data_IF_337963826050
#
_entry.id   IF_337963826050
#
_cell.length_a   1.000
_cell.length_b   1.000
_cell.length_c   1.000
_cell.angle_alpha   90.00
_cell.angle_beta   90.00
_cell.angle_gamma   90.00
#
_symmetry.space_group_name_H-M   'P 1'
#
loop_
_entity.id
_entity.type
_entity.pdbx_description
1 polymer ?
#
# COMPACT_ATOMS: atom_id res chain seq x y z
N UNK A 1 -1.56 14.55 23.34
CA UNK A 1 -2.18 14.50 24.48
C UNK A 1 -4.27 15.10 24.68
N UNK A 2 -4.67 14.47 24.67
CA UNK A 2 -6.07 15.10 25.24
C UNK A 2 -6.24 15.52 26.72
N UNK A 3 -7.05 16.56 26.68
CA UNK A 3 -7.58 16.86 28.49
C UNK A 3 -8.44 15.95 29.54
N UNK A 4 -7.90 15.71 30.44
CA UNK A 4 -8.76 14.99 30.69
C UNK A 4 -9.96 14.22 30.86
N UNK A 5 -10.91 15.92 30.77
CA UNK A 5 -12.62 15.39 29.96
C UNK A 5 -12.64 14.78 28.91
N UNK A 6 -11.98 15.29 27.87
CA UNK A 6 -11.86 14.42 27.00
C UNK A 6 -11.33 13.33 26.65
N UNK A 7 -10.38 12.49 27.43
CA UNK A 7 -9.41 11.38 27.09
C UNK A 7 -10.40 10.13 27.28
N UNK A 8 -10.61 9.39 26.23
CA UNK A 8 -11.63 8.42 26.23
C UNK A 8 -11.45 6.60 26.51
N UNK A 9 -10.38 6.87 27.49
CA UNK A 9 -9.24 5.31 28.00
C UNK A 9 -8.62 4.76 26.41
N UNK A 10 -8.04 5.74 25.62
CA UNK A 10 -7.74 5.19 24.70
C UNK A 10 -5.91 5.91 24.10
N UNK A 11 -5.37 4.53 23.60
CA UNK A 11 -3.83 4.76 23.46
C UNK A 11 -3.72 4.65 21.60
N UNK A 12 -3.10 5.41 20.93
CA UNK A 12 -2.52 4.89 19.70
C UNK A 12 -1.11 5.19 19.37
N UNK A 13 -0.72 4.45 18.73
CA UNK A 13 0.73 4.33 17.94
C UNK A 13 0.33 4.44 16.48
N UNK A 14 1.03 5.64 16.28
CA UNK A 14 1.03 5.66 14.39
C UNK A 14 2.42 5.56 14.62
N UNK A 15 2.65 4.83 12.74
CA UNK A 15 3.53 5.18 12.20
C UNK A 15 4.39 5.95 11.19
N UNK A 16 5.20 5.32 10.13
CA UNK A 16 5.45 6.25 9.65
C UNK A 16 5.66 6.29 8.04
N UNK A 17 6.67 6.62 7.00
CA UNK A 17 6.29 6.44 5.37
C UNK A 17 7.88 6.77 4.96
N UNK A 18 8.17 5.66 3.65
CA UNK A 18 9.15 5.12 2.92
C UNK A 18 10.49 4.47 4.12
N UNK A 19 11.11 5.39 4.49
CA UNK A 19 12.37 4.63 5.19
C UNK A 19 12.17 5.27 6.80
N UNK A 20 11.02 5.56 7.45
CA UNK A 20 10.93 6.73 8.46
C UNK A 20 10.05 5.68 9.13
N UNK A 21 10.12 5.47 10.36
CA UNK A 21 8.75 5.31 11.26
C UNK A 21 8.31 5.98 11.96
N UNK A 22 8.32 7.41 11.44
CA UNK A 22 7.58 8.46 12.38
C UNK A 22 7.37 9.63 11.42
N UNK A 23 5.87 10.01 11.15
CA UNK A 23 6.00 11.18 10.31
C UNK A 23 5.55 12.72 11.23
N UNK A 24 6.20 12.49 12.56
CA UNK A 24 6.44 13.22 13.81
C UNK A 24 4.87 13.77 13.93
N UNK A 25 5.18 15.22 14.04
CA UNK A 25 3.08 15.77 14.23
C UNK A 25 2.49 15.55 13.82
N UNK A 26 2.42 15.14 12.63
CA UNK A 26 1.77 15.25 11.34
C UNK A 26 0.15 13.98 11.56
N UNK A 27 0.97 12.73 11.77
CA UNK A 27 -0.10 11.70 12.79
C UNK A 27 -0.77 11.56 13.90
N UNK A 28 0.18 12.34 15.09
CA UNK A 28 -0.63 12.27 15.86
C UNK A 28 -1.87 13.15 16.20
N UNK A 29 -2.52 13.74 15.34
CA UNK A 29 -4.37 14.36 15.32
C UNK A 29 -5.02 13.21 15.29
N UNK A 30 -4.47 12.07 14.71
CA UNK A 30 -5.33 10.87 14.04
C UNK A 30 -6.26 10.35 15.38
N UNK A 31 -4.89 10.09 16.43
CA UNK A 31 -5.40 9.71 17.68
C UNK A 31 -5.92 11.02 18.59
N UNK A 32 -5.04 11.80 18.80
CA UNK A 32 -5.88 12.85 19.73
C UNK A 32 -7.53 13.42 19.28
N UNK A 33 -7.87 13.37 18.04
CA UNK A 33 -9.31 13.36 17.46
C UNK A 33 -10.32 12.20 18.42
N UNK A 34 -9.73 11.13 18.44
CA UNK A 34 -10.22 10.55 18.95
C UNK A 34 -10.48 10.47 20.59
N UNK A 35 -9.46 10.93 21.51
CA UNK A 35 -9.86 11.12 22.43
C UNK A 35 -8.76 10.33 22.90
N UNK A 36 -7.75 9.86 22.44
CA UNK A 36 -6.55 8.81 23.00
C UNK A 36 -5.39 9.92 22.88
N UNK A 37 -4.44 9.14 24.15
CA UNK A 37 -3.22 9.32 23.98
C UNK A 37 -2.39 8.56 22.52
N UNK A 38 -1.88 9.93 21.82
CA UNK A 38 -1.27 9.06 20.86
C UNK A 38 0.33 9.48 21.05
N UNK A 39 1.36 8.56 20.37
CA UNK A 39 2.43 8.17 20.46
C UNK A 39 3.04 8.10 18.51
N UNK A 40 4.32 8.27 18.79
CA UNK A 40 5.35 8.34 18.06
C UNK A 40 6.49 8.13 18.57
N UNK A 41 7.79 7.13 17.37
CA UNK A 41 8.94 7.19 17.66
C UNK A 41 9.79 7.06 16.63
N UNK A 42 11.21 7.70 16.58
CA UNK A 42 12.16 7.57 15.41
C UNK A 42 13.04 6.48 15.44
N UNK A 43 12.68 5.41 16.35
CA UNK A 43 13.14 4.02 16.61
C UNK A 43 14.84 4.82 16.87
N UNK A 44 15.56 5.86 17.33
CA UNK A 44 16.49 5.86 17.56
C UNK A 44 17.76 6.26 15.96
N UNK A 45 17.11 6.14 14.85
CA UNK A 45 18.13 6.33 13.85
C UNK A 45 17.22 7.35 13.07
N UNK A 46 16.45 8.40 13.73
CA UNK A 46 16.14 9.88 13.07
C UNK A 46 15.09 9.94 11.92
N UNK A 47 15.33 10.58 10.99
CA UNK A 47 14.20 10.93 9.80
C UNK A 47 15.35 10.36 8.81
N UNK A 48 14.54 11.01 7.43
CA UNK A 48 15.35 10.54 5.88
C UNK A 48 16.32 12.02 5.62
N UNK A 49 16.28 12.59 6.45
CA UNK A 49 17.33 13.87 6.16
C UNK A 49 18.98 13.20 6.80
N UNK A 50 19.36 11.97 6.97
CA UNK A 50 20.46 11.43 6.65
C UNK A 50 20.66 10.94 5.75
N UNK A 51 21.82 11.21 5.22
CA UNK A 51 22.77 10.23 4.14
C UNK A 51 22.64 8.59 4.77
N UNK A 52 22.01 8.00 4.66
CA UNK A 52 20.56 7.21 5.01
C UNK A 52 21.63 5.70 5.31
N UNK A 53 22.52 5.53 4.70
CA UNK A 53 23.27 3.99 4.55
C UNK A 53 24.04 3.95 6.04
N UNK A 54 24.53 4.77 6.37
CA UNK A 54 25.30 4.50 7.91
C UNK A 54 25.05 4.18 9.08
N UNK A 55 23.56 3.88 8.88
CA UNK A 55 22.57 3.50 10.10
C UNK A 55 22.06 1.92 9.99
N UNK A 56 22.21 1.86 8.40
CA UNK A 56 21.86 0.27 8.51
C UNK A 56 23.19 -0.91 8.58
N UNK A 57 24.21 -0.14 8.14
CA UNK A 57 25.18 -0.78 8.12
C UNK A 57 26.36 -0.44 9.43
N UNK A 58 26.99 -1.59 10.04
CA UNK A 58 28.37 -1.19 11.20
C UNK A 58 29.45 -0.24 10.28
N UNK A 59 30.00 0.13 10.84
CA UNK A 59 30.99 0.98 10.15
C UNK A 59 32.59 0.12 9.56
N UNK A 60 32.06 -1.46 9.71
CA UNK A 60 32.85 -2.75 8.94
C UNK A 60 31.95 -2.85 7.44
N UNK A 61 30.77 -1.92 7.62
CA UNK A 61 29.87 -2.54 6.45
C UNK A 61 29.19 -3.47 6.56
N UNK A 62 28.86 -4.32 7.67
CA UNK A 62 28.23 -5.18 8.07
C UNK A 62 26.46 -4.32 7.96
N UNK A 63 25.32 -5.53 8.03
CA UNK A 63 24.24 -5.16 8.22
C UNK A 63 24.01 -5.53 9.91
N UNK A 64 23.88 -3.63 10.45
CA UNK A 64 23.31 -3.44 11.66
C UNK A 64 21.88 -3.83 11.70
N UNK A 65 21.93 -4.85 11.96
CA UNK A 65 20.54 -5.59 13.27
C UNK A 65 19.82 -4.90 13.85
N UNK A 66 20.41 -4.68 14.67
CA UNK A 66 19.74 -3.88 15.78
C UNK A 66 18.62 -2.54 15.02
N UNK A 67 19.47 -1.92 13.88
CA UNK A 67 18.43 -1.11 13.58
C UNK A 67 17.29 -1.39 12.38
N UNK A 68 17.68 -2.97 11.64
CA UNK A 68 16.88 -3.55 10.95
C UNK A 68 15.85 -4.06 11.95
N UNK A 69 15.88 -4.70 13.28
CA UNK A 69 14.89 -4.87 14.26
C UNK A 69 13.64 -3.48 14.79
N UNK A 70 14.41 -2.85 14.89
CA UNK A 70 14.07 -1.55 15.51
C UNK A 70 13.12 -0.76 14.32
N UNK A 71 13.41 -0.81 13.05
CA UNK A 71 12.31 -0.91 12.13
C UNK A 71 11.01 -1.76 11.40
N UNK A 72 11.67 -3.08 12.03
CA UNK A 72 11.32 -3.64 11.18
C UNK A 72 9.83 -3.86 12.54
N UNK A 73 9.93 -3.76 13.52
CA UNK A 73 8.92 -4.12 14.46
C UNK A 73 9.44 -3.83 15.81
N UNK A 74 10.29 -3.74 16.71
CA UNK A 74 11.08 -3.41 17.93
C UNK A 74 9.96 -2.09 18.36
N UNK A 75 10.70 -0.95 17.33
CA UNK A 75 10.55 0.56 17.84
C UNK A 75 9.02 0.90 18.14
N UNK A 76 8.33 0.20 17.30
CA UNK A 76 6.87 0.49 17.38
C UNK A 76 5.65 -0.22 18.62
N UNK A 77 6.56 -1.29 18.62
CA UNK A 77 5.88 -2.54 19.86
C UNK A 77 6.55 -2.01 21.54
N UNK A 78 7.78 -1.26 21.31
CA UNK A 78 8.62 -0.30 22.54
C UNK A 78 7.53 0.58 22.74
N UNK A 79 7.48 1.72 21.60
CA UNK A 79 6.84 2.79 22.24
C UNK A 79 5.27 2.21 22.36
N UNK A 80 4.35 1.21 22.04
CA UNK A 80 3.31 0.56 22.35
C UNK A 80 2.98 0.62 23.82
N UNK A 81 3.68 -0.14 23.90
CA UNK A 81 4.51 -0.77 25.68
C UNK A 81 4.43 0.24 26.76
N UNK A 82 5.43 1.24 25.93
CA UNK A 82 5.64 2.64 26.91
C UNK A 82 4.53 3.31 27.12
N UNK A 83 3.87 3.60 26.15
CA UNK A 83 2.84 4.25 25.64
C UNK A 83 1.63 4.11 26.30
N UNK A 84 1.07 2.83 26.61
CA UNK A 84 0.26 2.63 27.59
C UNK A 84 0.73 2.04 28.46
N UNK A 85 1.81 2.12 29.34
CA UNK A 85 2.15 2.22 30.38
C UNK A 85 1.68 3.59 31.48
N UNK A 86 2.69 4.76 30.35
CA UNK A 86 2.42 6.46 30.65
C UNK A 86 0.83 6.52 30.59
N UNK A 87 0.02 6.09 29.28
CA UNK A 87 -1.07 6.65 29.53
C UNK A 87 -1.98 6.24 30.71
N UNK A 88 -1.99 4.62 31.20
CA UNK A 88 -1.88 4.43 33.00
C UNK A 88 -2.15 4.99 33.81
N UNK A 89 -0.61 5.58 33.93
CA UNK A 89 0.02 6.60 34.93
C UNK A 89 -0.42 7.58 35.02
N UNK A 90 -0.20 8.12 33.81
CA UNK A 90 -0.69 9.98 33.69
C UNK A 90 -2.00 10.16 33.88
N UNK A 91 -3.35 9.47 33.47
CA UNK A 91 -4.75 9.44 34.06
C UNK A 91 -4.89 8.75 35.23
N UNK A 92 -4.25 8.42 36.21
CA UNK A 92 -4.57 7.20 37.09
C UNK A 92 -5.60 6.46 36.95
N UNK A 93 -5.33 5.62 35.81
CA UNK A 93 -6.35 4.70 35.40
C UNK A 93 -6.32 3.44 36.50
N UNK A 94 -7.24 2.72 37.06
CA UNK A 94 -7.47 2.20 37.53
C UNK A 94 -7.30 0.48 37.02
N UNK A 95 -8.56 -0.16 37.19
CA UNK A 95 -9.26 -1.38 36.58
C UNK A 95 -9.70 -1.09 34.98
N UNK A 96 -10.22 0.38 34.78
CA UNK A 96 -10.71 0.83 33.57
C UNK A 96 -9.88 0.01 32.03
N UNK A 97 -10.13 -0.38 31.09
CA UNK A 97 -9.50 -1.11 30.26
C UNK A 97 -8.93 0.45 29.64
N UNK A 98 -7.90 0.05 29.51
CA UNK A 98 -7.31 0.84 28.15
C UNK A 98 -7.19 0.26 26.89
N UNK A 99 -8.03 0.82 26.33
CA UNK A 99 -8.00 0.36 24.34
C UNK A 99 -7.10 0.81 23.74
N UNK A 100 -5.87 0.00 23.08
CA UNK A 100 -4.98 0.32 22.17
C UNK A 100 -4.88 0.11 20.77
N UNK A 101 -4.75 1.31 20.05
CA UNK A 101 -4.66 1.13 18.20
C UNK A 101 -3.68 1.44 17.56
N UNK A 102 -3.80 0.98 16.45
CA UNK A 102 -2.45 1.01 15.65
C UNK A 102 -3.33 1.81 14.65
N UNK A 103 -2.51 3.09 13.62
CA UNK A 103 -2.53 3.83 12.79
C UNK A 103 -1.49 4.44 12.03
N UNK A 104 -1.50 3.86 10.76
CA UNK A 104 -0.60 4.08 9.42
C UNK A 104 -0.89 3.61 8.21
N UNK A 105 0.30 4.35 7.14
CA UNK A 105 0.03 3.81 5.92
C UNK A 105 0.99 3.64 5.22
N UNK A 106 1.39 2.99 3.79
CA UNK A 106 2.45 3.06 3.33
C UNK A 106 3.49 2.55 4.34
N UNK A 107 4.69 2.96 4.91
CA UNK A 107 5.58 2.18 5.53
C UNK A 107 4.99 1.78 7.23
N UNK A 108 4.10 2.72 7.21
CA UNK A 108 3.40 2.72 8.42
C UNK A 108 2.63 1.65 8.40
N UNK A 109 1.66 1.40 7.28
CA UNK A 109 1.15 0.55 6.72
C UNK A 109 1.86 -1.12 7.45
N UNK A 110 2.88 -1.03 6.58
CA UNK A 110 3.98 -2.47 6.66
C UNK A 110 4.16 -2.43 8.41
N UNK A 111 4.39 -1.28 9.25
CA UNK A 111 4.92 -1.58 10.61
C UNK A 111 3.46 -2.10 11.12
N UNK A 112 2.45 -1.69 10.86
CA UNK A 112 1.35 -2.26 11.58
C UNK A 112 0.89 -3.62 10.90
N UNK A 113 1.38 -4.16 10.20
CA UNK A 113 1.11 -5.31 9.97
C UNK A 113 2.34 -6.17 10.71
N UNK A 114 3.60 -6.00 10.92
CA UNK A 114 4.27 -6.21 11.68
C UNK A 114 3.92 -6.11 13.13
N UNK A 115 3.48 -5.56 13.61
CA UNK A 115 2.68 -5.43 15.06
C UNK A 115 1.34 -6.46 14.98
N UNK A 116 0.33 -6.94 14.39
CA UNK A 116 -0.24 -7.76 13.54
C UNK A 116 0.76 -9.13 13.70
N UNK A 117 1.71 -9.34 13.34
CA UNK A 117 2.05 -10.51 12.89
C UNK A 117 2.84 -10.95 14.36
N UNK A 118 3.08 -10.24 14.93
CA UNK A 118 4.13 -10.52 16.18
C UNK A 118 3.27 -10.32 17.45
N UNK A 119 1.70 -10.23 17.04
CA UNK A 119 0.97 -10.46 18.24
C UNK A 119 0.87 -9.40 19.29
N UNK A 120 1.21 -8.34 18.66
CA UNK A 120 1.63 -7.22 19.81
C UNK A 120 -0.04 -7.20 20.38
N UNK A 121 0.37 -6.47 21.66
CA UNK A 121 -1.22 -6.50 22.73
C UNK A 121 -1.98 -5.21 22.32
N UNK A 122 -2.33 -4.74 21.47
CA UNK A 122 -3.50 -3.83 20.71
C UNK A 122 -4.56 -4.63 20.52
N UNK A 123 -5.81 -4.15 20.76
CA UNK A 123 -7.22 -4.20 20.18
C UNK A 123 -7.86 -4.11 18.79
N UNK A 124 -6.63 -3.12 18.22
CA UNK A 124 -6.83 -3.10 16.49
C UNK A 124 -6.21 -2.47 16.11
N UNK A 125 -5.74 -2.50 14.44
CA UNK A 125 -5.26 -1.64 13.96
C UNK A 125 -5.58 -1.38 12.22
N UNK A 126 -5.46 -0.08 12.25
CA UNK A 126 -5.84 0.63 10.58
C UNK A 126 -4.76 0.66 9.97
N UNK A 127 -4.30 -0.18 8.73
CA UNK A 127 -3.32 -0.29 7.59
C UNK A 127 -3.75 0.18 6.60
N UNK A 128 -3.16 1.08 6.40
CA UNK A 128 -3.17 1.93 5.12
C UNK A 128 -2.07 1.29 3.98
N UNK A 129 -2.19 1.12 2.86
CA UNK A 129 -1.41 0.67 1.66
C UNK A 129 0.28 -0.03 2.05
N UNK A 130 -0.06 -1.00 2.98
CA UNK A 130 1.72 -1.26 3.20
C UNK A 130 2.34 -1.81 2.08
N UNK A 131 3.83 -1.43 2.53
CA UNK A 131 4.48 -1.49 2.31
C UNK A 131 5.79 -3.20 2.78
N UNK A 132 4.58 -4.00 2.65
CA UNK A 132 5.10 -5.59 2.90
C UNK A 132 6.00 -6.48 1.42
N UNK A 133 5.95 -7.31 1.84
CA UNK A 133 6.99 -8.27 0.50
C UNK A 133 8.39 -6.88 0.21
N UNK A 134 8.86 -6.92 1.58
CA UNK A 134 10.21 -5.74 1.77
C UNK A 134 10.76 -5.73 0.69
N UNK A 135 11.16 -7.00 0.21
CA UNK A 135 12.64 -7.29 -0.89
C UNK A 135 11.65 -7.33 -1.96
N UNK A 136 10.19 -7.98 -2.55
CA UNK A 136 9.83 -7.22 -3.51
C UNK A 136 9.41 -6.21 -3.82
N UNK A 137 8.90 -5.04 -3.16
CA UNK A 137 8.57 -4.13 -3.20
C UNK A 137 9.98 -3.10 -3.16
N UNK A 138 10.93 -2.86 -2.66
CA UNK A 138 11.58 -1.99 -2.74
C UNK A 138 12.34 -2.76 -4.23
N UNK A 139 12.40 -3.73 -4.59
CA UNK A 139 13.09 -4.13 -6.39
C UNK A 139 12.16 -4.18 -6.72
N UNK A 140 11.12 -3.70 -6.70
CA UNK A 140 10.48 -3.38 -8.35
C UNK A 140 10.09 -2.33 -8.39
N UNK A 141 10.35 -1.26 -7.60
CA UNK A 141 10.63 0.36 -7.95
C UNK A 141 11.72 0.86 -9.42
N UNK A 142 12.69 -0.27 -9.03
CA UNK A 142 13.59 -0.45 -10.34
C UNK A 142 12.82 -0.79 -11.55
N UNK A 143 11.43 -1.43 -11.37
CA UNK A 143 11.00 -2.55 -12.68
C UNK A 143 10.79 -1.38 -14.50
N UNK A 144 9.75 -0.32 -13.74
CA UNK A 144 9.77 0.95 -14.78
C UNK A 144 10.94 1.20 -15.57
N UNK A 145 11.81 2.01 -14.62
CA UNK A 145 12.84 2.00 -15.53
C UNK A 145 13.97 0.96 -16.44
N UNK A 146 13.86 -0.26 -15.87
CA UNK A 146 14.33 -1.38 -16.30
C UNK A 146 13.94 -1.58 -17.95
N UNK A 147 12.26 -1.18 -17.38
CA UNK A 147 11.21 -2.29 -19.09
C UNK A 147 11.95 -0.35 -19.95
N UNK A 148 12.29 0.56 -19.01
CA UNK A 148 12.23 1.74 -20.62
C UNK A 148 13.51 1.31 -20.93
N UNK A 149 14.68 1.22 -20.22
CA UNK A 149 16.33 0.89 -20.97
C UNK A 149 16.14 -0.56 -21.66
N UNK A 150 15.36 -1.51 -20.99
CA UNK A 150 15.07 -2.71 -22.35
C UNK A 150 14.21 -2.39 -23.36
N UNK A 151 13.69 -1.98 -24.02
CA UNK A 151 12.74 -1.25 -24.64
C UNK A 151 13.15 0.02 -25.53
N UNK A 152 14.47 0.87 -24.78
CA UNK A 152 15.10 1.63 -25.31
C UNK A 152 14.45 2.80 -25.95
N UNK A 153 13.44 2.80 -25.08
CA UNK A 153 12.51 4.16 -25.38
C UNK A 153 12.11 4.42 -23.72
N UNK A 154 12.28 6.04 -23.67
CA UNK A 154 11.71 6.18 -22.23
C UNK A 154 10.71 7.56 -22.70
N UNK A 155 9.20 7.54 -21.88
CA UNK A 155 8.48 7.89 -22.59
C UNK A 155 8.48 9.11 -21.74
N UNK A 156 7.92 10.43 -22.44
CA UNK A 156 7.69 11.98 -21.42
C UNK A 156 6.33 11.67 -20.24
N UNK A 157 6.82 12.29 -19.56
CA UNK A 157 6.06 12.59 -18.29
C UNK A 157 4.44 12.90 -19.01
N UNK A 158 3.89 13.75 -19.51
CA UNK A 158 2.92 14.04 -20.20
C UNK A 158 2.42 12.87 -21.02
N UNK A 159 3.08 12.27 -22.02
CA UNK A 159 2.91 10.78 -22.62
C UNK A 159 2.25 9.83 -21.90
N UNK A 160 3.16 9.57 -20.72
CA UNK A 160 2.41 8.48 -19.67
C UNK A 160 1.21 8.92 -19.18
N UNK A 161 0.72 9.84 -18.71
CA UNK A 161 -0.09 10.72 -18.12
C UNK A 161 -1.52 10.70 -19.15
N UNK A 162 -0.83 11.19 -20.59
CA UNK A 162 -1.91 10.57 -21.36
C UNK A 162 -2.62 9.54 -21.23
N UNK A 163 -1.70 8.39 -21.75
CA UNK A 163 -1.96 6.83 -21.74
C UNK A 163 -2.68 6.60 -20.01
N UNK A 164 -2.88 7.05 -19.14
CA UNK A 164 -3.49 6.81 -17.65
C UNK A 164 -5.06 7.77 -18.09
N UNK A 165 -4.70 8.87 -18.29
CA UNK A 165 -5.89 9.70 -18.90
C UNK A 165 -6.74 8.86 -19.49
N UNK A 166 -6.40 8.36 -20.82
CA UNK A 166 -7.69 7.67 -21.85
C UNK A 166 -7.73 6.27 -21.28
N UNK A 167 -7.02 5.64 -20.55
CA UNK A 167 -7.36 4.65 -19.62
C UNK A 167 -8.49 4.66 -18.94
N UNK A 168 -8.48 5.99 -18.43
CA UNK A 168 -9.49 6.31 -17.38
C UNK A 168 -10.71 6.79 -17.93
N UNK A 169 -10.90 7.27 -18.85
CA UNK A 169 -11.88 7.76 -19.73
C UNK A 169 -12.56 6.46 -20.39
N UNK A 170 -12.31 5.56 -20.84
CA UNK A 170 -12.32 3.89 -21.54
C UNK A 170 -12.86 3.49 -20.49
N UNK A 171 -12.22 3.67 -18.73
CA UNK A 171 -12.46 2.37 -17.63
C UNK A 171 -13.51 3.13 -17.15
N UNK A 172 -14.26 3.89 -17.06
CA UNK A 172 -15.30 4.47 -16.17
C UNK A 172 -16.43 3.83 -15.78
N UNK A 173 -17.20 3.99 -16.81
CA UNK A 173 -18.34 3.27 -17.41
C UNK A 173 -18.41 1.81 -16.75
N UNK A 174 -17.49 1.18 -16.88
CA UNK A 174 -17.61 -0.35 -16.25
C UNK A 174 -18.25 -0.71 -15.18
N UNK A 175 -17.96 0.18 -14.22
CA UNK A 175 -18.61 -0.07 -13.11
C UNK A 175 -20.08 0.67 -12.89
N UNK A 176 -20.71 0.90 -14.08
CA UNK A 176 -21.89 0.94 -14.16
C UNK A 176 -22.24 2.57 -13.80
N UNK A 177 -21.51 3.36 -13.37
CA UNK A 177 -20.89 5.14 -13.22
C UNK A 177 -20.18 6.09 -14.24
N UNK A 178 -20.80 6.64 -14.64
CA UNK A 178 -19.73 7.69 -15.61
C UNK A 178 -19.37 9.49 -14.69
N UNK A 179 -18.26 8.97 -13.81
CA UNK A 179 -17.82 10.32 -12.78
C UNK A 179 -16.54 10.61 -12.70
N UNK A 180 -15.38 9.76 -13.57
CA UNK A 180 -14.56 10.18 -14.12
C UNK A 180 -13.60 9.08 -12.84
N UNK A 181 -14.19 8.21 -12.64
CA UNK A 181 -13.39 7.22 -11.41
C UNK A 181 -13.40 6.15 -11.98
N UNK A 182 -12.58 5.35 -11.84
CA UNK A 182 -12.40 3.54 -12.31
C UNK A 182 -12.69 3.00 -10.63
N UNK A 183 -13.97 2.67 -10.69
CA UNK A 183 -13.82 1.58 -9.56
C UNK A 183 -13.42 0.13 -9.99
N UNK A 184 -13.42 -0.37 -10.70
CA UNK A 184 -13.00 -1.70 -11.29
C UNK A 184 -12.34 -1.46 -12.24
N UNK A 185 -10.79 -1.61 -11.88
CA UNK A 185 -9.83 -1.84 -12.43
C UNK A 185 -9.43 -3.36 -12.99
N UNK A 186 -10.32 -4.13 -12.59
CA UNK A 186 -10.50 -5.46 -12.35
C UNK A 186 -10.82 -5.55 -13.97
N UNK A 187 -12.39 -5.17 -14.14
CA UNK A 187 -12.90 -4.51 -15.28
C UNK A 187 -12.20 -4.37 -16.81
N UNK A 188 -11.48 -2.88 -16.08
CA UNK A 188 -10.34 -2.35 -17.04
C UNK A 188 -9.47 -3.19 -17.80
N UNK A 189 -8.83 -4.26 -16.66
CA UNK A 189 -7.93 -4.97 -17.15
C UNK A 189 -8.23 -6.16 -18.33
N UNK A 190 -10.41 -6.46 -18.48
CA UNK A 190 -10.46 -7.29 -19.34
C UNK A 190 -11.10 -6.93 -20.86
N UNK A 191 -11.26 -5.40 -20.53
CA UNK A 191 -11.75 -4.70 -21.36
C UNK A 191 -10.75 -3.30 -21.89
N UNK A 192 -10.19 -3.62 -21.71
CA UNK A 192 -8.98 -1.86 -22.55
C UNK A 192 -8.32 -2.94 -23.12
N UNK A 193 -7.45 -2.57 -24.19
CA UNK A 193 -6.32 -2.72 -25.08
C UNK A 193 -5.69 -1.26 -25.14
N UNK A 194 -4.39 -0.83 -24.81
CA UNK A 194 -3.71 0.34 -24.15
C UNK A 194 -3.22 0.86 -25.91
N UNK A 195 -3.54 -0.02 -26.97
CA UNK A 195 -3.16 0.25 -28.16
C UNK A 195 -4.27 1.21 -28.89
N UNK A 196 -5.39 0.87 -28.22
CA UNK A 196 -6.42 2.25 -28.43
C UNK A 196 -5.70 4.08 -28.10
N UNK A 197 -5.28 3.93 -27.37
CA UNK A 197 -4.21 5.03 -26.92
C UNK A 197 -3.14 5.44 -28.40
N UNK A 198 -2.88 4.89 -29.41
CA UNK A 198 -1.21 5.23 -30.42
C UNK A 198 -2.28 6.16 -30.82
N UNK A 199 -1.15 7.53 -31.18
CA UNK A 199 -1.77 8.67 -32.25
C UNK A 199 -2.23 9.74 -31.28
N UNK A 200 -2.68 9.39 -30.27
CA UNK A 200 -3.90 10.15 -29.35
C UNK A 200 -2.98 11.82 -29.03
N UNK A 201 -3.13 12.71 -29.26
CA UNK A 201 -2.39 14.38 -28.64
C UNK A 201 -2.47 14.29 -27.47
N UNK A 202 -1.31 14.47 -26.98
CA UNK A 202 -0.95 15.55 -25.59
C UNK A 202 -0.35 16.92 -25.73
N UNK A 203 -1.02 17.59 -24.31
CA UNK A 203 -0.08 18.74 -24.10
C UNK A 203 -0.11 19.03 -22.70
N UNK A 204 0.77 19.30 -22.04
CA UNK A 204 0.56 19.66 -20.37
C UNK A 204 1.52 20.99 -20.73
N UNK A 205 1.58 21.61 -19.48
CA UNK A 205 2.32 22.59 -18.87
C UNK A 205 3.43 21.78 -18.18
N UNK A 206 4.72 22.78 -17.15
CA UNK A 206 5.16 22.25 -16.40
C UNK A 206 4.82 22.61 -14.71
N UNK A 207 5.27 21.47 -14.75
CA UNK A 207 5.01 21.30 -13.18
C UNK A 207 6.18 21.76 -12.67
N UNK A 208 5.87 22.28 -10.70
CA UNK A 208 6.64 22.71 -10.17
C UNK A 208 7.19 20.87 -9.90
N UNK A 209 8.37 21.02 -8.81
CA UNK A 209 8.70 19.89 -7.64
C UNK A 209 7.57 19.89 -7.14
N UNK A 210 6.39 18.54 -6.97
CA UNK A 210 5.68 18.66 -5.97
C UNK A 210 6.19 17.99 -4.66
N UNK A 211 6.73 16.87 -4.94
CA UNK A 211 7.15 16.60 -3.74
C UNK A 211 9.27 16.03 -4.16
N UNK A 212 9.51 14.99 -2.77
CA UNK A 212 10.89 14.57 -3.20
C UNK A 212 10.85 13.30 -4.36
N UNK A 213 9.41 13.13 -4.82
CA UNK A 213 9.36 11.58 -5.85
C UNK A 213 9.17 12.27 -7.20
N UNK A 214 9.01 13.62 -7.19
CA UNK A 214 8.40 13.77 -8.80
C UNK A 214 9.53 14.94 -9.15
N UNK A 215 10.37 14.86 -10.03
CA UNK A 215 11.12 16.04 -10.00
C UNK A 215 10.63 16.84 -11.12
N UNK A 216 10.79 18.33 -11.34
CA UNK A 216 10.67 19.49 -12.43
C UNK A 216 10.17 18.75 -13.32
N UNK A 217 8.61 18.51 -14.01
CA UNK A 217 9.00 18.58 -15.43
C UNK A 217 8.04 19.48 -16.24
N UNK A 218 9.06 19.97 -17.11
CA UNK A 218 8.78 20.67 -18.10
C UNK A 218 7.50 20.55 -19.20
N UNK A 219 7.45 22.05 -19.97
CA UNK A 219 5.67 21.75 -20.60
C UNK A 219 6.51 20.34 -21.93
N UNK A 220 5.61 19.92 -21.94
CA UNK A 220 5.82 18.92 -22.78
C UNK A 220 4.49 18.99 -24.09
N UNK A 221 4.83 18.20 -25.31
CA UNK A 221 3.48 18.24 -26.35
C UNK A 221 4.24 16.94 -27.16
N UNK A 222 3.33 16.58 -27.69
CA UNK A 222 3.44 14.95 -28.57
C UNK A 222 2.36 14.26 -29.07
N UNK A 223 1.99 13.19 -29.43
CA UNK A 223 1.83 12.29 -29.39
C UNK A 223 1.84 10.98 -28.62
N UNK A 224 1.28 10.34 -28.14
CA UNK A 224 0.75 8.69 -28.18
C UNK A 224 1.25 7.89 -28.72
N UNK A 225 2.93 7.30 -28.29
CA UNK A 225 3.38 6.50 -29.39
C UNK A 225 3.40 5.06 -29.26
N UNK A 226 3.56 4.22 -30.24
CA UNK A 226 3.40 2.47 -30.11
C UNK A 226 4.58 2.09 -29.37
N UNK A 227 5.85 3.03 -28.86
CA UNK A 227 7.01 2.77 -27.97
C UNK A 227 6.57 2.90 -26.51
N UNK A 228 5.82 4.50 -26.44
CA UNK A 228 4.79 4.12 -24.78
C UNK A 228 4.43 3.40 -24.49
N UNK A 229 3.48 3.17 -25.56
CA UNK A 229 2.24 2.33 -25.04
C UNK A 229 2.83 0.15 -24.85
N UNK A 230 4.05 0.40 -25.31
CA UNK A 230 4.90 -1.10 -25.46
C UNK A 230 5.23 -0.64 -23.87
N UNK A 231 6.33 0.48 -23.75
CA UNK A 231 6.44 0.19 -22.55
C UNK A 231 5.44 0.44 -20.92
N UNK A 232 4.50 1.18 -21.30
CA UNK A 232 3.20 1.13 -20.26
C UNK A 232 2.59 -0.18 -20.30
N UNK A 233 2.24 -1.02 -21.04
CA UNK A 233 2.01 -2.29 -21.59
C UNK A 233 3.11 -3.20 -20.94
N UNK A 234 4.47 -3.13 -20.62
CA UNK A 234 5.49 -4.14 -19.87
C UNK A 234 5.62 -3.39 -18.42
N UNK A 235 5.35 -2.19 -18.26
CA UNK A 235 5.25 -2.35 -16.72
C UNK A 235 4.34 -2.78 -16.12
N UNK A 236 2.71 -2.54 -16.65
CA UNK A 236 1.46 -3.14 -16.19
C UNK A 236 1.31 -4.61 -16.26
N UNK A 237 2.56 -5.36 -17.18
CA UNK A 237 2.50 -6.49 -16.99
C UNK A 237 3.11 -7.27 -15.75
N UNK A 238 3.71 -6.20 -14.93
CA UNK A 238 4.67 -6.79 -13.80
C UNK A 238 6.10 -7.94 -14.30
N UNK A 239 6.90 -7.31 -13.19
CA UNK A 239 7.90 -8.41 -13.49
C UNK A 239 8.05 -9.57 -13.45
N UNK A 240 8.61 -10.47 -14.33
CA UNK A 240 8.79 -11.69 -15.08
C UNK A 240 10.40 -12.04 -15.28
N UNK A 241 10.55 -12.84 -14.95
CA UNK A 241 11.92 -13.72 -15.28
C UNK A 241 12.41 -14.08 -16.67
N UNK A 242 13.31 -14.24 -17.35
CA UNK A 242 13.52 -15.04 -18.80
C UNK A 242 13.05 -15.93 -19.33
N UNK A 243 12.01 -16.71 -18.53
CA UNK A 243 11.71 -17.84 -18.66
C UNK A 243 9.77 -17.63 -18.93
N UNK A 244 9.61 -16.18 -18.64
CA UNK A 244 8.22 -15.65 -18.53
C UNK A 244 7.59 -15.83 -17.23
N UNK A 245 8.08 -16.27 -16.28
CA UNK A 245 7.05 -16.89 -14.65
C UNK A 245 7.53 -15.16 -14.17
N UNK A 246 6.32 -14.89 -13.72
CA UNK A 246 6.19 -14.00 -13.11
C UNK A 246 6.79 -14.00 -11.60
N UNK A 247 7.62 -12.81 -11.30
CA UNK A 247 8.56 -12.33 -9.97
C UNK A 247 7.56 -11.54 -9.03
N UNK A 248 6.74 -10.75 -9.77
CA UNK A 248 6.09 -9.73 -8.53
C UNK A 248 4.78 -8.90 -9.28
N UNK A 249 4.08 -8.35 -8.67
CA UNK A 249 2.98 -7.76 -9.11
C UNK A 249 3.03 -6.48 -9.65
N UNK A 250 2.30 -5.75 -10.68
CA UNK A 250 2.70 -4.53 -10.87
C UNK A 250 1.24 -3.84 -10.59
N UNK A 251 1.27 -2.26 -10.55
CA UNK A 251 0.47 -1.23 -10.29
C UNK A 251 -1.17 -1.63 -11.64
N UNK A 252 -2.40 -0.94 -10.59
CA UNK A 252 -3.49 -1.03 -11.27
C UNK A 252 -3.11 0.00 -12.88
N UNK A 253 -4.01 -0.04 -13.56
CA UNK A 253 -3.66 0.36 -15.41
C UNK A 253 -4.21 1.85 -14.77
N UNK A 254 -4.69 2.58 -13.96
CA UNK A 254 -5.22 4.33 -13.55
C UNK A 254 -4.31 4.56 -12.41
N UNK A 255 -2.82 4.01 -11.90
CA UNK A 255 -2.46 4.52 -11.46
C UNK A 255 -0.86 5.16 -12.29
N UNK A 256 -0.75 6.25 -12.11
CA UNK A 256 0.26 6.92 -12.55
C UNK A 256 1.83 6.54 -12.42
N UNK A 257 2.56 6.53 -13.77
CA UNK A 257 4.03 5.38 -13.95
C UNK A 257 4.72 6.48 -13.09
N UNK A 258 4.75 6.42 -11.61
CA UNK A 258 5.64 7.77 -11.27
C UNK A 258 7.19 6.48 -10.78
N UNK A 259 7.40 5.30 -10.78
CA UNK A 259 9.06 4.60 -11.04
C UNK A 259 9.33 4.72 -12.20
N UNK A 260 8.88 4.80 -13.33
CA UNK A 260 9.41 5.39 -14.69
C UNK A 260 10.23 6.72 -14.68
N UNK A 261 9.47 7.47 -14.01
CA UNK A 261 10.17 8.82 -13.85
C UNK A 261 11.59 9.24 -12.74
N UNK A 262 11.18 8.43 -11.43
CA UNK A 262 12.52 8.77 -10.58
C UNK A 262 12.46 7.49 -9.86
N UNK A 263 14.09 6.97 -9.82
CA UNK A 263 13.64 5.70 -8.69
C UNK A 263 15.43 6.41 -7.56
N UNK A 264 14.86 7.79 -7.29
CA UNK A 264 16.05 7.97 -6.33
C UNK A 264 16.07 7.53 -4.95
N UNK A 265 15.29 6.87 -4.31
CA UNK A 265 15.19 6.27 -3.26
C UNK A 265 15.33 4.74 -3.12
N UNK A 266 15.18 4.39 -4.35
CA UNK A 266 15.49 2.76 -4.43
C UNK A 266 16.85 2.53 -3.87
N UNK A 267 18.01 3.04 -4.11
CA UNK A 267 19.74 2.61 -4.02
C UNK A 267 19.61 2.21 -2.67
N UNK A 268 18.55 2.87 -1.71
CA UNK A 268 18.55 2.38 -0.13
C UNK A 268 18.17 0.98 -0.44
N UNK A 269 17.46 0.56 -0.81
CA UNK A 269 16.57 -0.65 -0.83
C UNK A 269 17.80 -1.50 -1.45
N UNK A 270 18.17 -1.31 -2.61
CA UNK A 270 19.03 -2.38 -3.39
C UNK A 270 20.27 -2.57 -2.38
N UNK A 271 20.81 -1.48 -2.00
CA UNK A 271 22.28 -1.48 -1.06
C UNK A 271 21.73 -2.85 -0.10
N UNK A 272 20.98 -2.19 0.73
CA UNK A 272 19.97 -3.37 1.79
C UNK A 272 20.42 -4.79 1.77
N UNK A 273 19.35 -5.06 0.74
CA UNK A 273 18.96 -6.04 -0.17
C UNK A 273 20.07 -7.32 -0.81
N UNK A 274 20.44 -6.60 -1.41
CA UNK A 274 21.57 -6.87 -2.06
C UNK A 274 23.40 -6.25 -2.18
N UNK A 275 23.54 -5.61 -1.13
CA UNK A 275 25.37 -5.54 -0.99
C UNK A 275 25.61 -5.11 -2.32
N UNK A 276 24.82 -4.04 -2.94
CA UNK A 276 25.03 -3.40 -4.52
C UNK A 276 25.27 -1.96 -3.88
N UNK A 277 26.63 -1.37 -3.93
CA UNK A 277 26.52 -0.09 -3.69
C UNK A 277 25.75 1.28 -4.14
N UNK A 278 25.77 1.11 -5.12
CA UNK A 278 25.16 2.40 -6.52
C UNK A 278 24.69 1.02 -7.88
N UNK A 279 23.35 1.26 -8.02
CA UNK A 279 23.37 0.76 -9.61
C UNK A 279 23.16 2.36 -10.65
N UNK A 280 24.32 2.42 -10.85
CA UNK A 280 24.44 3.50 -12.36
C UNK A 280 23.92 3.63 -13.01
N UNK A 281 24.01 2.11 -13.72
CA UNK A 281 23.12 2.05 -15.06
C UNK A 281 22.46 0.58 -15.22
N UNK A 282 21.61 0.05 -16.05
CA UNK A 282 21.30 -1.46 -16.05
C UNK A 282 21.67 -1.80 -16.89
N UNK A 283 22.92 -2.11 -17.57
CA UNK A 283 24.11 -2.85 -18.29
C UNK A 283 24.56 -3.96 -17.15
N UNK A 284 24.06 -5.19 -17.91
CA UNK A 284 24.39 -6.21 -17.23
C UNK A 284 23.34 -6.69 -16.96
N UNK A 285 22.25 -5.88 -16.13
CA UNK A 285 21.06 -6.34 -15.34
C UNK A 285 20.05 -7.17 -16.24
N UNK A 286 19.94 -8.34 -15.55
CA UNK A 286 18.36 -8.79 -16.07
C UNK A 286 17.24 -9.29 -15.85
N UNK A 287 16.11 -9.99 -16.51
CA UNK A 287 15.07 -10.44 -16.01
C UNK A 287 15.05 -11.23 -14.81
N UNK A 288 16.04 -12.43 -14.90
CA UNK A 288 16.60 -13.24 -13.85
C UNK A 288 17.66 -12.26 -12.56
N UNK A 289 18.71 -11.18 -12.73
CA UNK A 289 19.04 -10.18 -11.78
C UNK A 289 17.81 -9.94 -10.48
N UNK A 290 16.59 -9.44 -11.22
CA UNK A 290 15.65 -8.78 -9.83
C UNK A 290 15.09 -9.89 -9.45
N UNK A 291 14.91 -11.44 -9.94
CA UNK A 291 13.99 -12.82 -9.68
C UNK A 291 15.33 -12.49 -8.36
N UNK A 292 16.49 -12.78 -8.47
CA UNK A 292 17.58 -13.18 -7.70
C UNK A 292 18.21 -12.40 -6.65
N UNK A 293 17.93 -10.97 -7.19
CA UNK A 293 18.12 -9.63 -5.43
C UNK A 293 16.71 -9.87 -4.73
N UNK A 294 15.78 -10.28 -5.66
CA UNK A 294 14.32 -10.69 -4.44
C UNK A 294 14.89 -11.71 -3.31
N UNK A 295 14.66 -12.83 -4.44
CA UNK A 295 15.21 -14.09 -3.07
C UNK A 295 16.02 -13.88 -2.29
N UNK A 296 17.61 -13.34 -2.57
CA UNK A 296 18.41 -12.69 -1.78
C UNK A 296 17.66 -12.11 -0.83
N UNK A 297 17.46 -10.58 -0.80
CA UNK A 297 16.18 -10.10 0.18
C UNK A 297 15.45 -10.92 1.11
N UNK A 298 14.67 -11.79 0.58
CA UNK A 298 13.31 -12.49 0.88
C UNK A 298 14.04 -13.55 1.74
N UNK A 299 15.03 -13.96 1.77
CA UNK A 299 16.05 -14.71 2.60
C UNK A 299 16.63 -14.13 3.68
N UNK A 300 17.15 -13.01 3.52
CA UNK A 300 17.73 -12.20 4.61
C UNK A 300 17.04 -11.73 5.42
N UNK A 301 16.23 -11.35 5.05
CA UNK A 301 15.51 -10.38 5.69
C UNK A 301 13.89 -10.88 6.03
N UNK A 302 13.60 -11.99 5.79
CA UNK A 302 12.39 -12.89 6.18
C UNK A 302 11.33 -12.36 7.19
N UNK A 303 12.13 -12.56 8.62
CA UNK A 303 11.82 -12.63 10.36
C UNK A 303 12.09 -11.18 10.82
N UNK A 304 12.06 -10.16 9.58
CA UNK A 304 12.48 -8.76 9.91
C UNK A 304 11.55 -7.73 9.25
N UNK A 305 11.99 -7.77 7.76
CA UNK A 305 11.35 -6.73 6.74
C UNK A 305 10.54 -7.75 6.09
N UNK A 306 10.51 -8.36 5.54
CA UNK A 306 9.52 -8.57 5.00
C UNK A 306 7.79 -8.75 5.75
N UNK A 307 7.75 -8.88 6.32
CA UNK A 307 6.12 -8.65 6.93
C UNK A 307 5.14 -9.49 6.04
N UNK A 308 5.36 -10.68 5.70
CA UNK A 308 4.66 -11.82 4.95
C UNK A 308 3.40 -12.66 5.56
N UNK A 309 4.07 -13.17 7.40
CA UNK A 309 3.69 -14.24 8.15
C UNK A 309 2.13 -14.07 7.81
N UNK A 310 1.55 -15.01 7.43
CA UNK A 310 0.08 -15.09 7.38
C UNK A 310 -0.87 -15.88 8.35
N UNK A 311 -0.47 -16.19 9.66
CA UNK A 311 -0.57 -17.23 10.64
C UNK A 311 -0.55 -16.40 11.76
N UNK A 312 -2.16 -15.47 11.52
CA UNK A 312 -2.22 -14.68 12.88
C UNK A 312 -3.42 -14.80 13.91
N UNK A 313 -3.13 -16.24 14.45
CA UNK A 313 -3.47 -16.84 15.46
C UNK A 313 -3.24 -16.30 16.74
N UNK A 314 -1.99 -15.71 16.94
CA UNK A 314 -2.34 -15.24 18.16
C UNK A 314 -3.25 -13.91 18.77
N UNK A 315 -3.30 -12.82 17.31
CA UNK A 315 -3.87 -11.91 17.05
C UNK A 315 -5.37 -11.88 17.72
N UNK A 316 -5.30 -12.89 16.50
CA UNK A 316 -6.85 -13.51 16.29
C UNK A 316 -7.55 -14.09 17.74
N UNK A 317 -6.79 -14.32 18.47
CA UNK A 317 -7.20 -15.23 19.48
C UNK A 317 -7.14 -13.72 20.72
N UNK A 318 -6.47 -13.44 20.93
CA UNK A 318 -6.26 -12.27 21.40
C UNK A 318 -7.48 -11.04 21.26
N UNK A 319 -8.67 -11.40 19.91
CA UNK A 319 -9.56 -10.76 19.76
C UNK A 319 -9.60 -9.58 18.88
N UNK A 320 -8.08 -9.24 18.33
CA UNK A 320 -7.77 -7.93 17.88
C UNK A 320 -8.28 -7.39 16.37
N UNK A 321 -9.02 -6.86 16.11
CA UNK A 321 -9.03 -6.31 14.52
C UNK A 321 -8.56 -5.69 13.82
N UNK A 322 -8.53 -5.85 12.45
CA UNK A 322 -7.66 -5.14 11.07
C UNK A 322 -8.86 -4.38 10.21
N UNK A 323 -8.40 -3.25 9.68
CA UNK A 323 -9.07 -2.96 8.83
C UNK A 323 -8.01 -2.37 7.82
N UNK A 324 -8.05 -3.25 6.95
CA UNK A 324 -7.15 -2.32 5.78
C UNK A 324 -7.64 -2.22 4.81
N UNK A 325 -6.76 -0.78 4.42
CA UNK A 325 -7.23 -0.35 2.97
C UNK A 325 -5.77 0.26 2.07
N UNK A 326 -6.41 -0.12 0.93
CA UNK A 326 -5.25 0.31 -0.27
C UNK A 326 -6.30 1.31 -1.40
N UNK A 327 -5.51 1.75 -1.64
CA UNK A 327 -5.86 3.13 -3.25
C UNK A 327 -5.54 1.74 -4.28
N UNK A 328 -6.83 2.13 -4.83
CA UNK A 328 -6.95 1.21 -6.01
C UNK A 328 -5.79 1.74 -7.80
N UNK A 329 -5.63 3.16 -7.18
CA UNK A 329 -4.66 3.73 -8.20
C UNK A 329 -3.13 4.02 -7.64
N UNK A 330 -3.08 3.59 -6.52
CA UNK A 330 -1.70 3.33 -6.01
C UNK A 330 -0.97 3.76 -6.87
N UNK A 331 0.12 4.34 -6.98
CA UNK A 331 1.26 4.39 -8.20
C UNK A 331 3.05 3.82 -7.44
N UNK A 332 2.63 4.15 -6.42
CA UNK A 332 3.42 3.27 -5.03
C UNK A 332 3.79 2.09 -4.54
N UNK A 333 3.14 1.51 -4.27
CA UNK A 333 2.39 -0.43 -3.65
C UNK A 333 1.59 -0.57 -4.57
N UNK A 334 1.87 -1.71 -5.11
CA UNK A 334 0.84 -2.20 -5.85
C UNK A 334 -0.01 -2.58 -5.18
N UNK A 335 -1.19 -2.24 -5.57
CA UNK A 335 -2.37 -2.65 -4.60
C UNK A 335 -2.84 -4.34 -4.69
N UNK A 336 -2.06 -5.14 -5.34
CA UNK A 336 -2.73 -6.41 -5.40
C UNK A 336 -1.53 -6.81 -4.51
N UNK A 337 -0.51 -6.64 -4.00
CA UNK A 337 0.25 -7.00 -2.88
C UNK A 337 -0.85 -7.51 -1.25
N UNK A 338 -1.68 -6.41 -1.43
CA UNK A 338 -2.71 -6.38 -0.29
C UNK A 338 -3.39 -7.56 -0.34
N UNK A 339 -3.54 -7.26 -1.68
CA UNK A 339 -5.44 -8.79 -2.09
C UNK A 339 -4.62 -10.23 -2.40
N UNK A 340 -3.27 -10.17 -2.69
CA UNK A 340 -2.10 -11.11 -2.07
C UNK A 340 -2.18 -11.53 -0.84
N UNK A 341 -1.70 -10.50 0.24
CA UNK A 341 -1.85 -11.05 1.80
C UNK A 341 -2.67 -11.06 2.25
N UNK A 342 -4.48 -10.92 1.67
CA UNK A 342 -5.56 -11.11 2.59
C UNK A 342 -5.87 -12.70 2.37
N UNK A 343 -5.69 -13.15 1.38
CA UNK A 343 -5.75 -14.80 0.55
C UNK A 343 -5.13 -15.52 0.98
N UNK A 344 -3.60 -15.16 1.23
CA UNK A 344 -2.64 -15.74 2.13
C UNK A 344 -3.00 -16.13 3.45
N UNK A 345 -3.30 -15.04 4.07
CA UNK A 345 -4.09 -14.67 5.71
C UNK A 345 -5.13 -15.82 5.22
N UNK A 346 -6.32 -15.23 4.90
CA UNK A 346 -7.77 -16.25 4.22
C UNK A 346 -7.44 -17.88 4.35
N UNK A 347 -6.57 -18.12 3.69
CA UNK A 347 -6.18 -19.53 3.60
C UNK A 347 -5.09 -20.11 4.26
N UNK A 348 -4.35 -19.88 5.03
CA UNK A 348 -3.97 -20.08 6.30
C UNK A 348 -4.41 -20.60 7.40
N UNK A 349 -5.15 -19.61 7.58
CA UNK A 349 -5.82 -19.29 9.05
C UNK A 349 -7.65 -20.51 8.80
N UNK A 350 -7.88 -20.83 7.80
CA UNK A 350 -9.31 -21.39 7.24
C UNK A 350 -8.64 -22.53 6.13
N UNK A 351 -8.20 -23.01 6.25
CA UNK A 351 -7.59 -24.14 4.90
C UNK A 351 -8.75 -25.53 4.62
N UNK A 352 -9.79 -25.86 5.80
CA UNK A 352 -10.66 -26.64 5.52
C UNK A 352 -12.35 -26.07 5.34
N UNK A 353 -12.38 -24.69 4.91
CA UNK A 353 -13.68 -24.01 4.52
C UNK A 353 -13.52 -23.75 3.11
N UNK A 354 -14.46 -23.67 2.69
CA UNK A 354 -15.21 -23.09 1.25
C UNK A 354 -14.47 -21.29 0.72
N UNK A 355 -14.41 -20.91 -0.04
CA UNK A 355 -13.97 -19.40 -0.30
C UNK A 355 -14.79 -18.99 0.58
N UNK A 356 -16.12 -18.79 0.35
CA UNK A 356 -17.33 -18.08 0.80
C UNK A 356 -17.14 -17.67 2.49
N UNK A 357 -17.14 -19.46 2.85
CA UNK A 357 -17.03 -19.40 4.15
C UNK A 357 -15.90 -18.91 4.96
N UNK A 358 -14.99 -19.18 4.71
CA UNK A 358 -13.88 -18.59 4.21
C UNK A 358 -13.41 -17.06 4.54
N UNK A 359 -13.79 -16.38 3.52
CA UNK A 359 -13.83 -15.04 3.47
C UNK A 359 -14.98 -14.16 4.68
N UNK A 360 -15.65 -15.39 4.73
CA UNK A 360 -16.74 -14.58 6.27
C UNK A 360 -16.59 -14.56 7.53
N UNK A 361 -15.53 -15.82 8.00
CA UNK A 361 -14.72 -16.05 8.81
C UNK A 361 -13.64 -15.06 8.99
N UNK A 362 -12.61 -15.07 8.07
CA UNK A 362 -12.15 -13.31 8.29
C UNK A 362 -12.29 -12.13 8.58
N UNK A 363 -13.10 -12.15 7.30
CA UNK A 363 -14.09 -10.66 7.41
C UNK A 363 -14.93 -10.54 9.23
N UNK A 364 -14.46 -11.39 9.72
CA UNK A 364 -15.45 -11.07 11.32
C UNK A 364 -14.51 -10.23 12.49
N UNK A 365 -12.68 -10.06 11.60
CA UNK A 365 -11.61 -9.59 12.44
C UNK A 365 -10.68 -8.93 11.56
N UNK A 366 -10.76 -9.71 10.42
CA UNK A 366 -9.72 -8.83 9.46
C UNK A 366 -10.59 -8.19 8.39
N UNK A 367 -10.39 -7.41 7.74
CA UNK A 367 -11.47 -6.76 6.59
C UNK A 367 -10.46 -5.95 5.71
N UNK A 368 -10.41 -6.36 4.41
CA UNK A 368 -9.79 -5.18 3.42
C UNK A 368 -10.84 -4.25 2.60
N UNK A 369 -10.62 -3.05 2.05
CA UNK A 369 -11.22 -2.47 2.03
C UNK A 369 -10.24 -2.06 0.23
N UNK A 370 -10.61 -1.95 -0.79
CA UNK A 370 -10.09 -1.17 -2.01
C UNK A 370 -11.04 -0.16 -2.74
N UNK A 371 -9.48 0.90 -2.22
CA UNK A 371 -10.54 2.63 -2.74
C UNK A 371 -10.57 2.78 -3.93
N UNK A 372 -11.56 3.35 -4.30
CA UNK A 372 -12.10 3.43 -5.93
C UNK A 372 -11.14 4.84 -6.44
N UNK A 373 -10.53 4.54 -7.42
CA UNK A 373 -9.73 5.65 -8.00
C UNK A 373 -8.55 6.37 -6.88
N UNK A 374 -8.28 5.91 -5.60
CA UNK A 374 -7.55 6.44 -4.38
C UNK A 374 -5.92 6.17 -4.91
N UNK A 375 -5.49 6.98 -4.77
CA UNK A 375 -3.54 6.67 -4.73
C UNK A 375 -3.19 6.65 -3.59
N UNK A 376 -1.94 6.30 -3.35
CA UNK A 376 -0.78 5.94 -2.49
C UNK A 376 -1.44 7.13 -1.32
N UNK A 377 -1.95 6.00 -0.29
CA UNK A 377 -2.50 7.21 1.12
C UNK A 377 -3.31 8.27 1.31
N UNK A 378 -3.77 8.75 -0.25
CA UNK A 378 -4.60 9.88 -0.46
C UNK A 378 -5.50 10.00 -1.66
N UNK A 379 -6.56 10.99 -1.78
CA UNK A 379 -6.80 10.97 -2.70
C UNK A 379 -6.37 11.05 -4.17
N UNK A 380 -6.54 10.84 -5.96
CA UNK A 380 -5.91 11.07 -6.56
C UNK A 380 -6.11 12.33 -7.16
N UNK A 381 -5.44 13.41 -7.73
CA UNK A 381 -5.74 14.43 -8.68
C UNK A 381 -5.92 13.94 -10.01
N UNK A 382 -5.61 12.94 -10.47
CA UNK A 382 -6.45 12.33 -11.85
C UNK A 382 -7.74 11.98 -11.63
N UNK A 383 -8.18 11.54 -10.49
CA UNK A 383 -9.51 11.24 -10.56
C UNK A 383 -10.31 12.20 -9.31
N UNK A 384 -10.49 13.33 -9.28
CA UNK A 384 -10.51 13.97 -8.21
C UNK A 384 -12.13 13.99 -7.65
N UNK A 385 -12.59 12.72 -8.39
CA UNK A 385 -14.17 12.49 -7.45
C UNK A 385 -14.29 11.51 -7.06
N UNK A 386 -13.17 10.70 -7.35
CA UNK A 386 -12.82 9.50 -5.82
C UNK A 386 -12.96 9.67 -4.21
N UNK A 387 -13.77 8.76 -3.59
CA UNK A 387 -13.87 9.19 -2.79
C UNK A 387 -12.96 8.72 -1.39
N UNK A 388 -12.28 9.16 -0.99
CA UNK A 388 -11.37 8.76 0.28
C UNK A 388 -11.91 8.59 2.09
N UNK A 389 -11.31 7.62 2.68
CA UNK A 389 -12.40 7.08 3.57
C UNK A 389 -11.02 7.91 5.14
N UNK A 390 -11.69 9.00 5.26
CA UNK A 390 -10.90 9.95 6.24
C UNK A 390 -10.73 9.30 7.86
N UNK A 391 -12.05 8.28 7.93
CA UNK A 391 -12.70 8.49 9.49
C UNK A 391 -12.21 6.84 10.07
N UNK A 392 -11.81 5.85 8.93
CA UNK A 392 -11.08 4.72 9.22
C UNK A 392 -10.85 4.07 10.65
N UNK A 393 -10.28 5.27 11.80
CA UNK A 393 -9.73 4.71 12.88
C UNK A 393 -10.92 5.16 13.91
N UNK A 394 -11.79 5.95 13.60
CA UNK A 394 -13.07 6.00 14.11
C UNK A 394 -13.93 4.81 13.65
N UNK A 395 -14.18 4.47 12.87
CA UNK A 395 -14.88 3.21 12.23
C UNK A 395 -14.13 1.75 12.90
N UNK A 396 -13.00 1.17 12.79
CA UNK A 396 -12.34 0.75 13.94
C UNK A 396 -12.62 0.42 15.38
N UNK A 397 -12.47 1.94 15.61
CA UNK A 397 -12.98 1.91 17.02
C UNK A 397 -14.40 1.43 17.45
N UNK A 398 -15.00 1.66 16.42
CA UNK A 398 -16.48 1.62 16.74
C UNK A 398 -16.70 -0.21 16.29
N UNK A 399 -15.80 -0.63 15.49
CA UNK A 399 -16.17 -1.64 15.58
C UNK A 399 -15.16 -2.83 16.89
N UNK A 400 -14.57 -2.49 17.36
CA UNK A 400 -14.11 -2.87 18.54
C UNK A 400 -14.50 -2.94 19.87
N UNK A 401 -14.79 -1.55 19.97
CA UNK A 401 -15.80 -1.47 21.20
C UNK A 401 -17.26 -1.37 21.25
N UNK A 402 -17.88 -0.93 20.08
CA UNK A 402 -19.19 -1.32 20.15
C UNK A 402 -19.70 -2.55 19.19
N UNK A 403 -19.12 -3.46 18.75
CA UNK A 403 -19.24 -4.01 17.74
C UNK A 403 -20.15 -3.86 16.17
N UNK A 404 -19.69 -2.59 16.22
CA UNK A 404 -20.19 -2.35 14.63
C UNK A 404 -19.50 -2.72 13.69
N UNK A 405 -19.57 -3.78 12.98
CA UNK A 405 -18.98 -4.13 12.20
C UNK A 405 -19.10 -3.26 10.53
N UNK A 406 -17.83 -3.30 10.19
CA UNK A 406 -17.57 -2.18 8.72
C UNK A 406 -18.19 -3.20 7.54
N UNK A 407 -19.16 -3.08 7.63
CA UNK A 407 -19.51 -3.56 5.87
C UNK A 407 -18.77 -3.03 4.61
N UNK A 408 -19.28 -1.62 4.97
CA UNK A 408 -18.35 -0.70 3.83
C UNK A 408 -17.53 0.48 4.39
N UNK A 409 -16.84 1.36 3.98
CA UNK A 409 -16.38 2.59 4.35
C UNK A 409 -16.63 3.70 3.69
N UNK A 410 -17.29 5.02 4.60
CA UNK A 410 -17.79 6.03 4.24
C UNK A 410 -16.33 6.76 3.66
N UNK A 411 -16.58 7.05 2.43
CA UNK A 411 -15.56 7.99 1.72
C UNK A 411 -16.33 9.53 1.49
N UNK A 412 -14.94 9.83 1.39
CA UNK A 412 -15.35 11.84 0.88
C UNK A 412 -14.84 11.74 -0.05
N UNK A 413 -15.94 12.25 -1.51
CA UNK A 413 -15.30 12.56 -2.74
C UNK A 413 -14.83 14.09 -2.58
N UNK A 414 -13.67 14.78 -2.53
CA UNK A 414 -12.67 15.59 -2.23
C UNK A 414 -13.05 16.69 -3.40
N UNK A 415 -13.61 16.62 -4.11
CA UNK A 415 -14.19 17.82 -5.22
C UNK A 415 -15.32 18.34 -5.09
N UNK A 416 -16.11 17.34 -4.01
CA UNK A 416 -17.47 17.88 -3.96
C UNK A 416 -17.79 17.63 -2.29
N UNK A 417 -17.40 17.39 -2.03
CA UNK A 417 -17.90 16.86 -0.19
C UNK A 417 -18.47 15.39 -0.49
N UNK A 418 -19.38 14.85 -1.41
CA UNK A 418 -20.22 14.20 -1.32
C UNK A 418 -20.02 12.54 -0.70
N UNK A 419 -20.27 12.17 0.10
CA UNK A 419 -20.22 10.58 0.64
C UNK A 419 -20.45 9.74 -0.15
N UNK A 420 -19.74 8.65 -0.32
CA UNK A 420 -20.02 7.62 -1.09
C UNK A 420 -19.34 6.47 -0.29
N UNK A 421 -19.89 5.07 -0.44
CA UNK A 421 -19.50 3.83 0.03
C UNK A 421 -18.99 2.92 -0.78
N UNK A 422 -17.63 2.95 -0.11
CA UNK A 422 -16.68 1.83 -0.67
C UNK A 422 -17.01 0.43 -0.09
N UNK A 423 -16.66 -0.60 -1.03
CA UNK A 423 -17.12 -1.99 -0.43
C UNK A 423 -16.03 -2.36 0.25
N UNK A 424 -16.37 -3.77 1.09
CA UNK A 424 -15.49 -4.41 1.88
C UNK A 424 -15.01 -5.60 0.32
N UNK A 425 -14.15 -5.88 1.14
CA UNK A 425 -13.28 -7.26 -0.41
C UNK A 425 -13.62 -8.47 0.07
N UNK A 426 -14.22 -9.16 -0.48
CA UNK A 426 -13.85 -9.46 -2.23
C UNK A 426 -14.98 -8.68 -2.94
N UNK A 427 -15.82 -7.99 -2.28
CA UNK A 427 -16.86 -7.44 -2.89
C UNK A 427 -16.51 -6.23 -3.78
N UNK A 428 -17.37 -6.23 -5.22
CA UNK A 428 -16.45 -5.12 -5.86
C UNK A 428 -17.79 -4.17 -5.92
N UNK A 429 -17.38 -2.73 -6.19
CA UNK A 429 -18.81 -1.89 -6.47
C UNK A 429 -19.17 -1.79 -8.18
N UNK A 430 -20.56 -1.83 -7.94
CA UNK A 430 -20.99 -1.99 -9.12
C UNK A 430 -22.67 -1.15 -9.24
N UNK A 431 -22.76 0.38 -9.94
CA UNK A 431 -23.64 1.09 -9.82
C UNK A 431 -25.10 0.58 -10.55
N UNK A 432 -26.16 0.50 -10.24
CA UNK A 432 -27.37 0.44 -10.79
C UNK A 432 -27.80 1.44 -11.15
N UNK A 433 -29.73 1.62 -11.53
CA UNK A 433 -29.94 2.42 -11.96
C UNK A 433 -29.38 3.76 -12.54
N UNK A 434 -28.64 4.32 -13.43
CA UNK A 434 -28.16 4.92 -13.96
C UNK A 434 -27.30 5.44 -13.12
N UNK A 435 -26.40 4.78 -12.50
CA UNK A 435 -25.21 5.52 -11.66
C UNK A 435 -25.94 5.86 -10.12
N UNK A 436 -26.75 5.72 -9.91
CA UNK A 436 -27.16 6.55 -8.66
C UNK A 436 -27.46 5.46 -7.49
N UNK A 437 -27.25 4.01 -7.26
CA UNK A 437 -27.36 2.80 -6.54
C UNK A 437 -26.12 2.07 -6.60
N UNK A 438 -25.28 2.24 -5.53
CA UNK A 438 -24.42 1.44 -5.42
C UNK A 438 -24.32 -0.22 -5.08
N UNK A 439 -24.20 -1.07 -5.41
CA UNK A 439 -24.44 -2.53 -5.34
C UNK A 439 -22.92 -3.15 -4.85
N UNK A 440 -22.31 -3.67 -4.07
CA UNK A 440 -21.04 -4.72 -3.69
C UNK A 440 -21.84 -5.92 -4.52
N UNK A 441 -20.86 -6.11 -5.76
CA UNK A 441 -21.07 -7.26 -6.20
C UNK A 441 -20.21 -8.22 -6.24
N UNK A 442 -20.02 -9.47 -6.54
CA UNK A 442 -19.38 -10.33 -6.37
C UNK A 442 -19.22 -10.63 -8.40
N UNK A 443 -17.94 -11.09 -8.68
CA UNK A 443 -17.87 -11.22 -10.20
C UNK A 443 -16.18 -12.04 -10.00
N UNK A 444 -16.77 -13.09 -10.36
CA UNK A 444 -15.48 -14.35 -10.60
C UNK A 444 -14.00 -14.31 -11.15
N UNK A 445 -14.92 -13.72 -12.52
CA UNK A 445 -13.66 -13.49 -13.89
C UNK A 445 -12.78 -12.13 -13.42
N UNK A 446 -13.61 -11.25 -12.76
CA UNK A 446 -13.04 -9.40 -12.30
C UNK A 446 -11.93 -10.05 -10.70
N UNK A 447 -12.39 -11.04 -9.89
CA UNK A 447 -11.76 -11.84 -9.12
C UNK A 447 -10.10 -12.18 -9.20
N UNK A 448 -10.09 -12.94 -10.20
CA UNK A 448 -9.32 -14.12 -11.06
C UNK A 448 -7.79 -12.91 -11.76
N UNK A 449 -8.37 -11.71 -11.78
CA UNK A 449 -7.43 -10.83 -12.47
C UNK A 449 -6.83 -9.90 -11.23
N UNK A 450 -7.07 -10.03 -9.63
CA UNK A 450 -6.12 -10.46 -8.77
C UNK A 450 -5.41 -11.12 -7.81
N UNK A 451 -5.88 -12.10 -8.53
CA UNK A 451 -4.91 -13.61 -8.42
C UNK A 451 -3.89 -14.07 -9.16
N UNK A 452 -2.35 -13.46 -8.22
CA UNK A 452 -1.40 -13.53 -9.61
C UNK A 452 -0.91 -14.75 -8.79
N UNK A 453 -0.15 -16.02 -9.55
CA UNK A 453 0.52 -16.81 -9.69
C UNK A 453 2.05 -16.54 -9.47
N UNK A 454 2.94 -16.07 -8.34
CA UNK A 454 4.36 -15.38 -8.04
C UNK A 454 5.32 -16.86 -8.45
N UNK A 455 5.31 -17.38 -9.88
CA UNK A 455 5.97 -18.53 -9.77
C UNK A 455 7.42 -18.74 -10.57
N UNK A 456 7.92 -17.30 -10.36
CA UNK A 456 9.29 -17.59 -10.16
C UNK A 456 10.12 -17.86 -9.23
N UNK A 457 9.73 -18.13 -7.97
CA UNK A 457 10.26 -18.89 -6.66
C UNK A 457 9.56 -20.13 -6.43
N UNK A 458 10.42 -21.10 -5.81
CA UNK A 458 9.99 -22.29 -5.48
C UNK A 458 9.19 -22.19 -4.36
N UNK A 459 9.54 -21.03 -3.06
CA UNK A 459 9.30 -21.11 -1.92
C UNK A 459 7.58 -20.39 -1.93
N UNK A 460 6.90 -21.06 -1.05
CA UNK A 460 5.54 -19.89 -1.20
C UNK A 460 5.93 -18.24 -0.76
N UNK A 461 5.15 -17.72 -1.38
CA UNK A 461 5.08 -16.25 -1.11
C UNK A 461 4.25 -15.56 -1.02
N UNK A 462 4.11 -15.79 0.55
CA UNK A 462 2.37 -15.06 1.19
C UNK A 462 2.15 -13.65 1.05
#
# INVERSE_FOLDING_TARGET
MPAPVDFKNRYVSTGGEGWNITEKNSSLPSGINMGAVAGTTDGGFGGFDVSSWEFWLKGDGEVNWDTVYMFGYKAIDELSQIGKAFTKSFYNMSDTKLWAYFDGCSEGGREGWSQVQIGANLDGAVIGAPGMHFSFQQIQHLWSQFVEYQLNYYPPYCELEKIVNLTTEACDHLDGRVDGVVARTDMCKLHFDLNSTVGEAYSCDSSAVITNFMPYIPSQNGTVTAEGVAVAREILNGAHDNLGRRIYVSYQPTASFQDAQSAQWVEIGLNLLTNVSALSSFEGVTRDTFRDWIATGFQRYYDSLETTWPDLSVWHNAGGKVLHYHGESDPQVPTAGSVRYYESVRSVMYPDLSYNQSVAALNDWYRLFLIPGGAHCGANSLQPNAPWPESTLATLIDWVEKGIEPKTLNGTVQSTGAQQQICGWPLRPYWINNGTKLQCAYDQRSLDTWKYDLNAFKMPTF
#
